data_IF_388004310094
#
_entry.id   IF_388004310094
#
_cell.length_a   1.000
_cell.length_b   1.000
_cell.length_c   1.000
_cell.angle_alpha   90.00
_cell.angle_beta   90.00
_cell.angle_gamma   90.00
#
_symmetry.space_group_name_H-M   'P 1'
#
loop_
_entity.id
_entity.type
_entity.pdbx_description
1 polymer ?
#
# COMPACT_ATOMS: atom_id res chain seq x y z
N UNK A 1 -25.83 13.28 2.60
CA UNK A 1 -24.38 12.63 2.71
C UNK A 1 -23.90 12.46 1.41
N UNK A 2 -22.96 13.22 1.20
CA UNK A 2 -21.93 13.53 -0.14
C UNK A 2 -21.38 11.84 -0.68
N UNK A 3 -21.30 11.67 -1.70
CA UNK A 3 -20.77 10.31 -2.12
C UNK A 3 -19.37 10.40 -1.81
N UNK A 4 -18.28 11.47 -2.37
CA UNK A 4 -17.10 11.47 -1.37
C UNK A 4 -16.85 11.65 0.11
N UNK A 5 -17.85 11.99 0.67
CA UNK A 5 -18.18 11.58 2.52
C UNK A 5 -17.89 10.21 3.06
N UNK A 6 -18.94 9.16 2.52
CA UNK A 6 -18.85 7.90 2.18
C UNK A 6 -17.84 6.83 1.09
N UNK A 7 -16.97 7.44 0.50
CA UNK A 7 -16.01 7.14 0.28
C UNK A 7 -14.69 7.30 1.08
N UNK A 8 -14.50 8.04 1.81
CA UNK A 8 -14.01 8.75 3.30
C UNK A 8 -14.13 7.79 3.84
N UNK A 9 -15.08 7.39 4.58
CA UNK A 9 -15.43 6.90 5.68
C UNK A 9 -14.88 5.25 5.32
N UNK A 10 -15.42 4.43 4.19
CA UNK A 10 -14.98 3.66 3.25
C UNK A 10 -13.60 3.64 3.59
N UNK A 11 -12.74 4.27 3.14
CA UNK A 11 -10.62 4.28 3.04
C UNK A 11 -10.53 3.98 4.45
N UNK A 12 -10.86 5.08 5.37
CA UNK A 12 -10.89 4.79 6.82
C UNK A 12 -11.13 3.48 7.40
N UNK A 13 -12.41 3.08 7.36
CA UNK A 13 -12.47 1.50 7.82
C UNK A 13 -11.38 0.42 7.13
N UNK A 14 -11.43 0.38 5.84
CA UNK A 14 -10.53 -0.13 4.97
C UNK A 14 -8.72 -0.77 6.27
N UNK A 15 -8.52 0.83 5.91
CA UNK A 15 -7.18 1.53 7.02
C UNK A 15 -7.45 0.58 8.17
N UNK A 16 -8.40 1.08 8.60
CA UNK A 16 -8.76 0.41 9.81
C UNK A 16 -8.56 -0.87 10.71
N UNK A 17 -9.60 -1.53 9.35
CA UNK A 17 -9.32 -3.53 9.34
C UNK A 17 -7.33 -3.41 8.77
N UNK A 18 -6.81 -3.09 8.10
CA UNK A 18 -5.07 -3.34 8.04
C UNK A 18 -4.92 -2.79 9.59
N UNK A 19 -4.94 -1.19 10.13
CA UNK A 19 -4.22 -1.61 11.27
C UNK A 19 -4.72 -2.88 12.36
N UNK A 20 -6.11 -3.21 12.77
CA UNK A 20 -6.00 -3.84 13.50
C UNK A 20 -5.60 -5.51 12.98
N UNK A 21 -5.42 -5.75 11.90
CA UNK A 21 -4.49 -6.94 11.16
C UNK A 21 -3.29 -7.21 11.77
N UNK A 22 -2.51 -5.80 12.06
CA UNK A 22 -1.06 -5.64 12.30
C UNK A 22 -0.85 -5.60 13.92
N UNK A 23 -2.18 -4.81 14.64
CA UNK A 23 -2.13 -5.01 16.03
C UNK A 23 -1.33 -6.40 16.55
N UNK A 24 -0.48 -5.85 17.34
CA UNK A 24 0.59 -7.08 18.24
C UNK A 24 1.68 -7.51 17.21
N UNK A 25 2.23 -7.31 16.09
CA UNK A 25 2.15 -7.91 15.31
C UNK A 25 4.16 -7.90 15.87
N UNK A 26 4.85 -8.86 16.69
CA UNK A 26 6.32 -8.40 16.13
C UNK A 26 6.77 -8.22 15.10
N UNK A 27 8.17 -7.42 15.36
CA UNK A 27 9.15 -7.58 14.34
C UNK A 27 9.41 -9.21 13.58
N UNK A 28 9.96 -9.78 14.41
CA UNK A 28 10.06 -11.33 14.29
C UNK A 28 8.87 -11.98 13.81
N UNK A 29 7.82 -11.63 13.76
CA UNK A 29 6.63 -12.38 12.91
C UNK A 29 6.49 -11.32 12.19
N UNK A 30 6.74 -10.04 11.92
CA UNK A 30 6.09 -9.32 10.63
C UNK A 30 7.44 -10.10 9.18
N UNK A 31 9.13 -10.22 9.65
CA UNK A 31 9.64 -10.96 9.14
C UNK A 31 9.43 -12.03 8.42
N UNK A 32 8.51 -12.56 8.85
CA UNK A 32 8.34 -14.23 8.76
C UNK A 32 7.61 -14.61 7.37
N UNK A 33 8.20 -15.37 6.67
CA UNK A 33 7.85 -16.07 4.75
C UNK A 33 7.15 -16.69 5.08
N UNK A 34 5.99 -16.68 4.64
CA UNK A 34 5.06 -17.75 4.31
C UNK A 34 5.94 -19.04 3.31
N UNK A 35 5.96 -20.29 3.75
CA UNK A 35 6.63 -21.78 3.14
C UNK A 35 5.58 -21.60 1.68
N UNK A 36 6.10 -22.07 0.53
CA UNK A 36 5.53 -22.40 -0.83
C UNK A 36 4.71 -21.38 -1.26
N UNK A 37 5.24 -20.14 -1.76
CA UNK A 37 4.32 -19.25 -1.92
C UNK A 37 3.27 -19.27 -3.07
N UNK A 38 3.43 -20.88 -3.80
CA UNK A 38 2.95 -20.93 -5.15
C UNK A 38 3.67 -20.70 -6.31
N UNK A 39 3.31 -20.73 -7.38
CA UNK A 39 3.39 -20.07 -8.47
C UNK A 39 2.80 -18.75 -8.58
N UNK A 40 1.58 -18.91 -8.59
CA UNK A 40 1.09 -17.54 -8.00
C UNK A 40 1.74 -16.61 -7.69
N UNK A 41 1.79 -14.98 -8.29
CA UNK A 41 2.05 -14.07 -7.91
C UNK A 41 1.47 -13.16 -6.52
N UNK A 42 1.75 -13.67 -5.56
CA UNK A 42 1.84 -12.70 -4.28
C UNK A 42 2.21 -11.56 -4.94
N UNK A 43 1.45 -10.24 -4.56
CA UNK A 43 2.51 -8.85 -4.92
C UNK A 43 3.21 -8.57 -3.87
N UNK A 44 3.37 -9.25 -2.93
CA UNK A 44 4.28 -9.30 -1.78
C UNK A 44 5.83 -10.45 -1.69
N UNK A 45 6.49 -10.23 -0.82
CA UNK A 45 7.44 -11.51 -0.89
C UNK A 45 6.79 -12.55 -0.45
N UNK A 46 5.71 -12.57 0.32
CA UNK A 46 4.73 -13.55 1.27
C UNK A 46 5.59 -12.87 2.80
N UNK A 47 5.54 -11.98 2.85
CA UNK A 47 5.88 -11.44 4.35
C UNK A 47 4.91 -10.31 4.69
N UNK A 48 4.13 -9.97 6.10
CA UNK A 48 3.83 -8.78 6.83
C UNK A 48 4.53 -7.77 6.31
N UNK A 49 5.65 -7.98 6.58
CA UNK A 49 6.58 -6.57 6.61
C UNK A 49 6.21 -6.07 5.03
N UNK A 50 6.37 -6.90 4.03
CA UNK A 50 6.52 -6.48 2.29
C UNK A 50 4.84 -5.94 2.24
N UNK A 51 4.04 -6.80 2.52
CA UNK A 51 2.78 -6.41 2.80
C UNK A 51 2.61 -4.75 3.22
N UNK A 52 3.04 -4.36 4.49
CA UNK A 52 2.93 -2.89 4.87
C UNK A 52 3.78 -1.96 3.95
N UNK A 53 4.74 -2.32 3.41
CA UNK A 53 5.42 -1.77 2.95
C UNK A 53 5.14 -1.27 1.35
N UNK A 54 4.01 -2.57 1.03
CA UNK A 54 3.92 -2.60 -0.56
C UNK A 54 2.19 -1.73 -0.29
N UNK A 55 1.29 -1.54 0.71
CA UNK A 55 0.42 -0.69 1.38
C UNK A 55 0.66 0.39 1.02
N UNK A 56 1.57 1.14 1.85
CA UNK A 56 2.18 2.30 2.18
C UNK A 56 2.92 2.97 0.54
N UNK A 57 3.24 2.59 -0.02
CA UNK A 57 4.05 2.47 -1.40
C UNK A 57 2.91 2.72 -2.34
N UNK A 58 1.72 1.70 -2.41
CA UNK A 58 0.52 2.26 -3.07
C UNK A 58 -0.04 3.71 -3.02
N UNK A 59 -0.29 3.45 -1.64
CA UNK A 59 -0.75 5.31 -1.29
C UNK A 59 0.02 6.14 -1.55
N UNK A 60 1.24 6.17 -1.25
CA UNK A 60 1.54 7.60 -1.96
C UNK A 60 1.81 7.34 -3.32
N UNK A 61 2.69 6.64 -4.17
CA UNK A 61 2.49 6.66 -5.64
C UNK A 61 0.95 7.02 -6.24
N UNK A 62 0.19 6.04 -5.84
CA UNK A 62 -1.47 6.35 -6.34
C UNK A 62 -1.80 7.75 -6.25
N UNK A 63 -1.94 8.07 -4.69
CA UNK A 63 -2.41 9.65 -4.14
C UNK A 63 -1.65 10.75 -5.32
N UNK A 64 -0.38 10.68 -5.38
CA UNK A 64 0.74 11.43 -5.88
C UNK A 64 0.49 11.78 -7.56
N UNK A 65 0.11 10.23 -8.14
CA UNK A 65 -0.21 10.16 -10.03
C UNK A 65 -1.46 10.52 -10.24
N UNK A 66 -2.31 10.03 -9.23
CA UNK A 66 -3.61 10.59 -9.51
C UNK A 66 -4.08 11.64 -9.45
N UNK A 67 -3.95 12.48 -8.32
CA UNK A 67 -4.57 13.60 -8.06
C UNK A 67 -3.51 14.64 -7.46
N UNK A 68 -2.20 14.69 -7.80
CA UNK A 68 -0.92 15.46 -7.60
C UNK A 68 -0.14 15.60 -8.59
N UNK A 69 -0.04 15.34 -9.33
CA UNK A 69 0.81 15.40 -10.96
C UNK A 69 1.95 14.47 -10.79
N UNK A 70 1.95 13.81 -10.06
CA UNK A 70 2.98 12.85 -10.20
C UNK A 70 4.37 13.33 -9.07
N UNK A 71 4.11 14.35 -8.43
CA UNK A 71 5.01 15.02 -7.45
C UNK A 71 5.54 13.90 -6.38
N UNK A 72 5.13 12.66 -6.37
CA UNK A 72 6.09 11.52 -5.65
C UNK A 72 5.84 10.47 -6.53
N UNK A 73 7.16 10.08 -6.70
CA UNK A 73 7.17 9.16 -7.53
C UNK A 73 7.88 7.46 -7.18
N UNK A 74 8.18 6.81 -8.52
CA UNK A 74 8.78 5.04 -7.57
C UNK A 74 10.12 5.44 -7.29
N UNK A 75 11.14 5.98 -7.74
CA UNK A 75 12.37 6.62 -7.31
C UNK A 75 12.48 7.07 -6.03
N UNK A 76 11.38 8.13 -5.78
CA UNK A 76 11.15 8.49 -4.05
C UNK A 76 10.57 7.30 -3.27
N UNK A 77 9.82 6.55 -3.67
CA UNK A 77 9.18 5.38 -3.29
C UNK A 77 10.54 4.25 -2.33
N UNK A 78 11.45 4.20 -3.74
CA UNK A 78 12.76 3.27 -3.47
C UNK A 78 13.37 4.04 -2.26
N UNK A 79 13.81 5.41 -2.56
CA UNK A 79 14.70 6.13 -1.64
C UNK A 79 14.25 6.28 -0.38
N UNK A 80 12.61 6.24 0.11
CA UNK A 80 12.10 5.95 1.18
C UNK A 80 11.98 4.70 1.89
N UNK A 81 12.11 3.90 1.36
CA UNK A 81 12.07 2.35 1.43
C UNK A 81 13.51 1.92 2.26
N UNK A 82 14.39 2.10 1.32
CA UNK A 82 15.49 2.31 1.70
C UNK A 82 16.42 2.42 3.21
N UNK A 83 15.74 3.48 3.50
CA UNK A 83 15.56 4.06 4.97
C UNK A 83 15.28 3.54 6.07
N UNK A 84 13.77 2.86 5.68
CA UNK A 84 13.13 2.13 6.70
C UNK A 84 13.41 0.95 7.02
N UNK A 85 13.90 0.24 5.69
CA UNK A 85 14.14 -1.29 6.02
C UNK A 85 15.46 -1.56 6.66
N UNK A 86 15.22 -2.59 7.35
CA UNK A 86 14.31 -3.64 7.56
C UNK A 86 13.22 -3.57 9.16
N UNK A 87 12.83 -2.45 9.37
CA UNK A 87 12.75 -2.12 10.66
C UNK A 87 11.06 -2.19 10.70
N UNK A 88 10.15 -2.67 12.14
CA UNK A 88 9.04 -3.30 11.33
C UNK A 88 8.43 -1.84 11.97
N UNK A 89 8.88 -1.26 13.07
CA UNK A 89 8.34 0.20 13.74
C UNK A 89 8.54 1.14 12.99
N UNK A 90 9.36 1.38 12.35
CA UNK A 90 9.14 2.84 10.92
C UNK A 90 8.52 2.02 9.79
N UNK A 91 8.10 1.13 9.06
CA UNK A 91 7.10 0.27 8.40
C UNK A 91 5.71 0.72 8.91
N UNK A 92 5.57 0.44 9.91
CA UNK A 92 4.36 1.21 10.78
C UNK A 92 3.43 2.07 10.06
N UNK A 93 4.89 3.32 11.12
CA UNK A 93 4.77 4.48 10.79
C UNK A 93 4.42 5.32 9.49
N UNK A 94 5.75 4.56 8.59
CA UNK A 94 5.54 4.81 6.98
C UNK A 94 4.06 4.67 6.18
N UNK A 95 3.45 3.61 6.96
CA UNK A 95 2.59 3.21 6.62
C UNK A 95 1.09 4.29 6.71
N UNK A 96 1.17 4.82 8.43
CA UNK A 96 0.08 5.67 8.94
C UNK A 96 0.64 7.04 7.78
N UNK A 97 1.97 7.46 7.75
CA UNK A 97 2.01 8.66 6.94
C UNK A 97 1.13 8.50 5.43
N UNK A 98 1.44 7.41 5.17
CA UNK A 98 0.98 7.22 3.17
C UNK A 98 -0.56 7.23 3.79
N UNK A 99 -1.45 6.51 4.18
CA UNK A 99 -2.40 6.84 4.97
C UNK A 99 -3.20 8.07 4.93
N UNK A 100 -2.42 9.37 5.53
CA UNK A 100 -2.68 10.64 5.22
C UNK A 100 -2.68 11.76 4.00
N UNK A 101 -1.54 11.39 3.67
CA UNK A 101 -1.25 11.72 2.62
C UNK A 101 -2.34 11.34 1.19
N UNK A 102 -2.66 9.75 1.33
CA UNK A 102 -3.38 9.38 0.45
C UNK A 102 -4.76 10.57 0.71
N UNK A 103 -5.18 10.41 2.40
CA UNK A 103 -6.59 10.92 2.36
C UNK A 103 -6.30 12.63 1.63
N UNK A 104 -5.32 12.92 2.06
CA UNK A 104 -5.05 14.80 1.67
C UNK A 104 -4.73 14.73 0.24
N UNK A 105 -4.53 13.73 -1.03
CA UNK A 105 -4.26 13.94 -1.69
C UNK A 105 -5.61 13.95 -2.98
N UNK A 106 -6.93 13.71 -2.34
CA UNK A 106 -8.83 14.22 -2.58
C UNK A 106 -9.44 15.01 -1.84
N UNK A 107 -8.62 15.43 -0.95
CA UNK A 107 -9.46 16.16 0.37
C UNK A 107 -10.46 17.30 -0.41
N UNK A 108 -9.88 18.03 -1.64
CA UNK A 108 -11.19 18.64 -2.49
C UNK A 108 -11.41 17.82 -3.07
N UNK A 109 -11.80 16.46 -3.56
CA UNK A 109 -12.60 15.93 -4.15
C UNK A 109 -14.48 16.44 -4.14
N UNK A 110 -14.82 16.90 -4.82
CA UNK A 110 -16.16 16.77 -4.84
C UNK A 110 -16.88 15.87 -5.81
N UNK A 111 -18.32 15.39 -5.42
CA UNK A 111 -18.73 14.63 -6.40
C UNK A 111 -19.59 14.59 -7.76
N UNK A 112 -19.03 15.93 -8.18
CA UNK A 112 -18.94 16.36 -9.45
C UNK A 112 -17.83 16.15 -10.38
N UNK A 113 -16.96 16.05 -10.05
CA UNK A 113 -15.67 15.08 -10.50
C UNK A 113 -14.97 13.88 -9.95
N UNK A 114 -15.90 12.81 -9.66
CA UNK A 114 -15.83 11.58 -9.16
C UNK A 114 -16.09 10.90 -10.70
N UNK A 115 -16.28 11.08 -11.76
CA UNK A 115 -16.25 10.84 -13.19
C UNK A 115 -15.42 11.10 -13.77
N UNK A 116 -14.60 12.22 -13.31
CA UNK A 116 -13.12 12.72 -14.11
C UNK A 116 -12.07 11.41 -14.09
N UNK A 117 -11.87 11.37 -15.29
CA UNK A 117 -10.87 10.34 -15.77
C UNK A 117 -9.03 11.43 -15.24
N UNK A 118 -8.57 10.40 -14.86
CA UNK A 118 -7.41 10.55 -13.83
C UNK A 118 -6.12 9.91 -14.82
N UNK A 119 -4.69 10.38 -14.79
CA UNK A 119 -4.01 9.34 -15.30
C UNK A 119 -3.82 8.47 -14.23
N UNK A 120 -2.94 7.42 -14.31
CA UNK A 120 -2.96 6.14 -13.39
C UNK A 120 -1.38 5.53 -13.80
N UNK A 121 -0.22 4.85 -12.85
CA UNK A 121 0.50 4.32 -12.82
C UNK A 121 0.50 2.44 -13.46
N UNK A 122 -0.93 2.41 -13.92
CA UNK A 122 -1.49 1.48 -14.31
C UNK A 122 -1.61 1.34 -15.76
N UNK A 123 -1.92 0.03 -16.77
CA UNK A 123 -1.90 0.54 -17.88
C UNK A 123 -3.03 1.16 -18.41
N UNK A 124 -3.68 1.36 -18.06
CA UNK A 124 -5.59 1.86 -18.34
C UNK A 124 -5.56 3.34 -17.63
N UNK A 125 -5.79 4.77 -17.65
CA UNK A 125 -6.98 5.60 -16.89
C UNK A 125 -8.03 5.29 -16.78
N UNK A 126 -8.38 5.68 -15.37
CA UNK A 126 -9.24 5.89 -14.73
C UNK A 126 -10.19 6.36 -14.15
N UNK A 127 -11.44 6.30 -14.07
CA UNK A 127 -12.51 7.65 -13.52
C UNK A 127 -11.95 7.40 -11.43
N UNK A 128 -11.64 8.87 -11.08
CA UNK A 128 -11.71 9.28 -9.65
C UNK A 128 -12.54 8.30 -8.95
N UNK A 129 -13.86 7.85 -9.22
CA UNK A 129 -14.64 7.03 -8.20
C UNK A 129 -14.10 5.81 -8.24
N UNK A 130 -13.59 5.33 -9.39
CA UNK A 130 -12.50 3.88 -10.09
C UNK A 130 -11.70 3.46 -8.65
N UNK A 131 -11.03 4.61 -9.18
CA UNK A 131 -9.46 4.46 -8.23
C UNK A 131 -9.77 4.85 -6.93
N UNK A 132 -10.78 5.22 -5.86
CA UNK A 132 -10.50 5.40 -5.05
C UNK A 132 -11.17 4.38 -3.80
N UNK A 133 -12.26 3.13 -4.96
CA UNK A 133 -12.56 2.17 -4.76
C UNK A 133 -11.72 0.75 -4.91
N UNK A 134 -10.84 1.08 -5.72
CA UNK A 134 -10.09 0.15 -6.01
C UNK A 134 -8.49 0.49 -4.63
N UNK A 135 -8.43 1.41 -4.64
CA UNK A 135 -7.34 1.63 -3.26
C UNK A 135 -7.72 1.40 -1.90
N UNK A 136 -9.36 1.34 -1.79
CA UNK A 136 -9.66 0.90 -0.55
C UNK A 136 -9.96 -0.46 -0.54
N UNK A 137 -10.52 -1.33 -1.61
CA UNK A 137 -10.66 -2.94 -1.30
C UNK A 137 -9.00 -3.33 -1.51
N UNK A 138 -8.25 -2.68 -2.12
CA UNK A 138 -6.93 -3.08 -1.97
C UNK A 138 -6.48 -3.15 -0.69
N UNK A 139 -7.01 -2.11 0.53
CA UNK A 139 -6.52 -2.01 1.90
C UNK A 139 -7.27 -3.47 2.42
N UNK A 140 -8.39 -3.89 2.26
CA UNK A 140 -9.46 -4.77 2.75
C UNK A 140 -8.67 -6.06 2.09
N UNK A 141 -8.03 -6.32 1.08
CA UNK A 141 -7.79 -7.58 0.57
C UNK A 141 -6.14 -8.02 1.40
N UNK A 142 -5.52 -7.12 1.78
CA UNK A 142 -4.07 -6.89 2.09
C UNK A 142 -4.25 -7.36 4.23
N UNK A 143 -5.45 -6.93 4.20
CA UNK A 143 -5.78 -6.99 5.73
C UNK A 143 -6.34 -8.54 5.79
N UNK A 144 -6.96 -9.21 4.88
CA UNK A 144 -7.10 -10.58 5.01
C UNK A 144 -5.99 -11.72 4.93
N UNK A 145 -5.00 -11.23 4.03
CA UNK A 145 -3.68 -11.63 3.56
C UNK A 145 -2.67 -11.59 4.73
N UNK A 146 -2.77 -10.25 5.33
CA UNK A 146 -1.86 -10.14 6.89
C UNK A 146 -2.39 -11.49 7.71
N UNK A 147 -3.96 -11.62 7.99
CA UNK A 147 -4.15 -12.33 8.89
C UNK A 147 -4.16 -14.03 8.69
N UNK A 148 -4.01 -13.57 7.61
CA UNK A 148 -3.68 -15.75 7.12
C UNK A 148 -2.03 -15.51 7.70
N UNK A 149 -1.31 -14.78 7.47
CA UNK A 149 0.30 -14.98 7.25
C UNK A 149 0.40 -15.02 9.05
N UNK A 150 -0.08 -14.59 9.88
CA UNK A 150 0.01 -14.14 11.17
C UNK A 150 -0.25 -15.49 11.86
N UNK A 151 -1.26 -16.06 10.90
CA UNK A 151 -1.52 -17.51 11.74
C UNK A 151 -0.55 -18.85 11.11
N UNK A 152 -0.57 -18.32 9.92
CA UNK A 152 0.13 -19.60 8.88
C UNK A 152 2.01 -19.63 9.16
N UNK A 153 2.43 -18.53 9.36
CA UNK A 153 3.83 -18.49 9.29
C UNK A 153 4.64 -18.60 11.09
N UNK A 154 5.55 -19.05 11.44
CA UNK A 154 6.34 -18.90 12.81
C UNK A 154 7.27 -17.68 12.35
N UNK A 155 7.68 -17.23 13.86
CA UNK A 155 8.43 -16.12 13.82
C UNK A 155 10.23 -16.23 13.20
N UNK A 156 10.96 -15.06 12.36
CA UNK A 156 11.96 -15.44 11.87
C UNK A 156 12.65 -14.40 12.67
N UNK A 157 14.19 -15.15 12.77
CA UNK A 157 15.06 -14.07 13.36
C UNK A 157 16.24 -13.00 12.17
N UNK A 158 15.82 -13.29 10.87
CA UNK A 158 16.35 -13.08 10.20
C UNK A 158 14.79 -12.07 9.13
N UNK A 159 15.80 -10.61 9.15
CA UNK A 159 14.60 -10.19 7.78
C UNK A 159 14.55 -10.66 6.67
N UNK A 160 13.63 -10.29 6.01
CA UNK A 160 12.98 -10.84 4.56
C UNK A 160 13.97 -10.06 3.37
N UNK A 161 13.25 -10.99 2.10
CA UNK A 161 14.53 -9.80 1.23
C UNK A 161 14.04 -8.53 1.13
N UNK A 162 14.57 -7.30 0.47
CA UNK A 162 14.44 -6.37 0.76
C UNK A 162 13.09 -5.68 -0.37
N UNK A 163 12.31 -5.20 0.15
CA UNK A 163 11.18 -4.57 -0.76
C UNK A 163 11.80 -3.27 -1.67
N UNK A 164 12.81 -2.58 -0.94
CA UNK A 164 13.51 -1.55 -2.13
C UNK A 164 14.30 -2.01 -3.74
N UNK A 165 14.81 -3.19 -2.90
CA UNK A 165 15.30 -4.62 -4.58
C UNK A 165 14.25 -4.17 -5.40
N UNK A 166 13.08 -5.06 -4.95
CA UNK A 166 11.88 -5.28 -5.66
C UNK A 166 11.00 -4.11 -6.57
N UNK A 167 11.20 -3.06 -5.99
CA UNK A 167 11.01 -1.70 -6.48
C UNK A 167 11.67 -1.36 -7.36
N UNK A 168 12.98 -1.51 -7.18
CA UNK A 168 14.13 -1.10 -7.71
C UNK A 168 13.72 -2.07 -8.75
N UNK A 169 13.86 -3.60 -8.56
CA UNK A 169 13.60 -4.49 -10.35
C UNK A 169 12.83 -4.55 -10.95
N UNK A 170 11.56 -4.12 -10.45
CA UNK A 170 9.73 -4.16 -10.89
C UNK A 170 9.46 -2.60 -11.41
N UNK A 171 9.73 -2.16 -11.02
CA UNK A 171 9.29 -0.59 -10.98
C UNK A 171 9.70 0.76 -11.90
N UNK A 172 11.57 0.37 -11.57
CA UNK A 172 12.25 1.27 -13.00
C UNK A 172 12.06 1.55 -14.06
N UNK A 173 11.11 0.66 -14.92
CA UNK A 173 10.88 0.65 -16.14
C UNK A 173 9.61 0.95 -16.22
N UNK A 174 8.79 1.52 -15.26
CA UNK A 174 7.56 2.07 -15.58
C UNK A 174 7.27 3.51 -15.50
N UNK A 175 6.55 3.61 -15.92
CA UNK A 175 5.99 5.15 -16.00
C UNK A 175 6.27 5.81 -14.50
N UNK A 176 6.84 6.91 -14.25
CA UNK A 176 6.73 7.60 -13.01
C UNK A 176 7.80 7.28 -12.29
N UNK A 177 8.59 7.00 -13.20
CA UNK A 177 10.00 6.91 -12.17
C UNK A 177 10.70 7.95 -11.51
#
# INVERSE_FOLDING_TARGET
MRIVDVLRADADYAFAEVMKSIEGVTEAQAWAVLPNLGPDYLHTDGTIHAIVHHLAGMKKVHGSVCFRNAEYRWRDLYEDTVKIEPSWERAVEFLQEAQRYWLDCWADLDDDRLDEIRPTNWKQDRSALEILRICTQHDSYHAGQIAVLRYGVGESSTPPPSVAEDILKYCRELPYW
#
